data_IF_335070366951
#
_entry.id   IF_335070366951
#
_cell.length_a   1.000
_cell.length_b   1.000
_cell.length_c   1.000
_cell.angle_alpha   90.00
_cell.angle_beta   90.00
_cell.angle_gamma   90.00
#
_symmetry.space_group_name_H-M   'P 1'
#
loop_
_entity.id
_entity.type
_entity.pdbx_description
1 polymer ?
#
# COMPACT_ATOMS: atom_id res chain seq x y z
N UNK A 1 -42.12 6.85 24.57
CA UNK A 1 -40.83 7.49 24.77
C UNK A 1 -39.33 6.76 24.25
N UNK A 2 -38.88 6.71 23.15
CA UNK A 2 -37.74 7.04 22.15
C UNK A 2 -37.07 5.54 22.36
N UNK A 3 -38.03 4.96 21.27
CA UNK A 3 -36.98 3.69 20.40
C UNK A 3 -35.79 2.93 20.76
N UNK A 4 -35.50 2.15 20.76
CA UNK A 4 -34.06 0.99 20.66
C UNK A 4 -33.75 1.09 19.06
N UNK A 5 -34.76 1.70 17.99
CA UNK A 5 -34.09 1.72 16.81
C UNK A 5 -33.34 2.49 16.58
N UNK A 6 -32.96 3.68 17.40
CA UNK A 6 -31.89 4.72 17.14
C UNK A 6 -30.57 4.16 17.16
N UNK A 7 -30.34 2.94 18.63
CA UNK A 7 -29.02 2.41 18.35
C UNK A 7 -28.64 1.81 16.98
N UNK A 8 -29.58 1.00 16.47
CA UNK A 8 -29.60 -0.09 15.10
C UNK A 8 -29.11 0.95 14.13
N UNK A 9 -29.81 1.96 14.50
CA UNK A 9 -28.92 2.96 12.81
C UNK A 9 -27.84 3.53 13.16
N UNK A 10 -27.51 3.51 14.59
CA UNK A 10 -25.82 3.97 15.01
C UNK A 10 -24.68 2.62 14.41
N UNK A 11 -25.68 1.51 14.54
CA UNK A 11 -24.40 0.37 14.73
C UNK A 11 -24.31 0.00 12.98
N UNK A 12 -25.42 0.30 11.95
CA UNK A 12 -25.70 0.31 10.76
C UNK A 12 -24.65 0.98 9.63
N UNK A 13 -23.93 2.09 10.32
CA UNK A 13 -23.40 3.18 9.72
C UNK A 13 -21.64 3.08 10.10
N UNK A 14 -21.39 2.28 10.89
CA UNK A 14 -20.05 1.93 11.36
C UNK A 14 -19.52 0.66 10.35
N UNK A 15 -20.83 0.41 9.44
CA UNK A 15 -20.33 -0.53 8.18
C UNK A 15 -20.23 0.34 6.80
N UNK A 16 -19.75 1.39 7.28
CA UNK A 16 -19.19 1.66 5.50
C UNK A 16 -18.49 0.29 5.21
N UNK A 17 -18.79 -0.48 4.21
CA UNK A 17 -18.21 -1.60 3.55
C UNK A 17 -16.67 -1.15 3.88
N UNK A 18 -16.20 -2.23 4.10
CA UNK A 18 -14.48 -1.60 4.75
C UNK A 18 -14.61 -2.48 2.62
N UNK A 19 -13.61 -1.57 2.31
CA UNK A 19 -13.48 -1.46 0.81
C UNK A 19 -11.86 -2.98 0.84
N UNK A 20 -12.08 -3.57 -0.13
CA UNK A 20 -10.85 -4.40 -0.57
C UNK A 20 -9.59 -3.44 -0.77
N UNK A 21 -8.38 -3.49 -0.53
CA UNK A 21 -6.98 -2.88 -0.52
C UNK A 21 -6.67 -3.37 -1.38
N UNK A 22 -6.06 -2.89 -2.72
CA UNK A 22 -4.70 -2.65 -3.49
C UNK A 22 -3.74 -2.10 -3.22
N UNK A 23 -2.90 -2.96 -3.08
CA UNK A 23 -1.55 -2.84 -2.24
C UNK A 23 -0.52 -2.46 -3.91
N UNK A 24 -0.05 -1.90 -4.28
CA UNK A 24 1.04 -1.77 -5.39
C UNK A 24 2.49 -1.63 -4.65
N UNK A 25 3.63 -2.13 -5.05
CA UNK A 25 4.60 -1.96 -4.22
C UNK A 25 5.82 -1.59 -5.99
N UNK A 26 6.07 -0.65 -6.28
CA UNK A 26 6.87 -0.32 -7.82
C UNK A 26 8.20 -0.02 -7.46
N UNK A 27 9.12 -0.63 -7.69
CA UNK A 27 10.53 -0.30 -8.17
C UNK A 27 10.88 0.70 -8.89
N UNK A 28 11.23 1.55 -7.89
CA UNK A 28 12.41 2.82 -8.51
C UNK A 28 10.72 3.75 -9.25
N UNK A 29 11.73 3.97 -10.47
CA UNK A 29 10.50 4.63 -11.90
C UNK A 29 9.95 3.52 -12.72
N UNK A 30 9.53 1.77 -12.44
CA UNK A 30 8.89 1.60 -12.97
C UNK A 30 7.44 1.90 -13.27
N UNK A 31 6.93 0.99 -14.24
CA UNK A 31 5.61 1.23 -14.79
C UNK A 31 4.69 0.59 -13.98
N UNK A 32 5.21 -0.52 -13.78
CA UNK A 32 4.25 -1.72 -12.92
C UNK A 32 5.07 -2.04 -11.54
N UNK A 33 3.94 -2.57 -10.92
CA UNK A 33 4.52 -2.82 -9.23
C UNK A 33 4.29 -4.15 -9.00
N UNK A 34 4.34 -4.70 -7.96
CA UNK A 34 3.78 -5.81 -7.00
C UNK A 34 2.43 -5.80 -6.95
N UNK A 35 1.69 -6.55 -7.44
CA UNK A 35 -0.08 -5.94 -6.62
C UNK A 35 -0.14 -7.01 -5.48
N UNK A 36 -0.90 -6.94 -4.68
CA UNK A 36 -1.25 -7.36 -3.52
C UNK A 36 -3.07 -6.77 -3.16
N UNK A 37 -3.61 -7.93 -3.28
CA UNK A 37 -5.54 -7.52 -2.95
C UNK A 37 -5.60 -8.00 -1.23
N UNK A 38 -5.85 -7.13 -0.58
CA UNK A 38 -6.57 -7.52 0.76
C UNK A 38 -7.73 -6.92 1.07
N UNK A 39 -8.56 -8.41 1.83
CA UNK A 39 -9.88 -8.32 2.06
C UNK A 39 -10.33 -7.53 3.28
N UNK A 40 -11.10 -7.10 3.06
CA UNK A 40 -11.93 -6.07 4.03
C UNK A 40 -11.78 -7.24 5.51
N UNK A 41 -11.24 -6.02 6.41
CA UNK A 41 -10.91 -7.12 7.97
C UNK A 41 -9.31 -7.82 7.98
N UNK A 42 -8.63 -8.02 7.12
CA UNK A 42 -7.40 -8.33 6.96
C UNK A 42 -6.55 -7.43 7.00
N UNK A 43 -6.80 -6.10 6.71
CA UNK A 43 -5.52 -5.01 6.78
C UNK A 43 -5.40 -3.80 7.81
N UNK A 44 -6.85 -3.89 8.37
CA UNK A 44 -7.11 -2.65 9.33
C UNK A 44 -6.56 -3.03 10.69
N UNK A 45 -5.90 -1.58 10.81
CA UNK A 45 -5.28 -2.04 12.15
C UNK A 45 -3.41 -2.11 12.08
N UNK A 46 -3.13 -2.81 10.94
CA UNK A 46 -2.25 -3.06 10.30
C UNK A 46 -1.33 -2.01 9.94
N UNK A 47 0.17 -1.94 10.53
CA UNK A 47 1.56 -1.15 9.61
C UNK A 47 1.09 -1.35 8.25
N UNK A 48 1.38 0.11 7.34
CA UNK A 48 1.42 -0.40 5.74
C UNK A 48 2.54 -0.80 5.49
N UNK A 49 3.86 -0.86 6.14
CA UNK A 49 4.67 -1.67 6.38
C UNK A 49 4.82 -3.36 6.55
N UNK A 50 4.17 -3.67 7.40
CA UNK A 50 3.40 -4.84 7.62
C UNK A 50 3.15 -5.56 6.24
N UNK A 51 2.39 -4.67 5.32
CA UNK A 51 1.33 -5.32 4.59
C UNK A 51 2.20 -5.42 3.10
N UNK A 52 3.44 -4.30 3.50
CA UNK A 52 4.54 -5.02 2.24
C UNK A 52 5.33 -6.04 2.65
N UNK A 53 6.09 -5.92 3.80
CA UNK A 53 6.63 -6.79 4.24
C UNK A 53 5.97 -8.91 3.81
N UNK A 54 4.33 -8.54 3.94
CA UNK A 54 3.85 -9.46 3.94
C UNK A 54 3.58 -10.07 2.34
N UNK A 55 3.08 -8.67 1.22
CA UNK A 55 2.99 -8.96 0.12
C UNK A 55 4.12 -9.47 -0.01
N UNK A 56 5.99 -9.14 -0.06
CA UNK A 56 7.53 -9.26 -0.69
C UNK A 56 7.29 -10.91 -0.42
N UNK A 57 6.51 -11.65 1.46
CA UNK A 57 7.36 -12.52 1.97
C UNK A 57 6.24 -13.67 1.00
N UNK A 58 5.64 -13.23 0.16
CA UNK A 58 4.61 -14.91 -0.79
C UNK A 58 5.21 -15.45 -1.47
N UNK A 59 5.61 -16.79 -1.46
CA UNK A 59 5.96 -17.52 -1.94
C UNK A 59 5.78 -18.48 -3.48
N UNK A 60 4.66 -18.32 -3.78
CA UNK A 60 3.51 -18.40 -5.24
C UNK A 60 3.51 -17.16 -6.16
N UNK A 61 4.41 -16.52 -6.47
CA UNK A 61 5.07 -15.87 -7.66
C UNK A 61 4.75 -16.31 -8.78
N UNK A 62 4.02 -15.65 -10.01
CA UNK A 62 4.71 -15.70 -11.18
C UNK A 62 6.31 -14.92 -11.93
N UNK A 63 6.27 -15.92 -12.52
CA UNK A 63 7.81 -15.26 -12.91
C UNK A 63 7.82 -13.64 -13.23
N UNK A 64 6.96 -13.16 -13.86
CA UNK A 64 6.72 -11.87 -13.85
C UNK A 64 6.96 -11.02 -12.13
N UNK A 65 5.76 -11.42 -11.54
CA UNK A 65 6.01 -10.96 -10.17
C UNK A 65 7.47 -11.33 -9.49
N UNK A 66 7.89 -12.41 -10.06
CA UNK A 66 9.43 -12.65 -9.01
C UNK A 66 10.29 -11.54 -9.24
N UNK A 67 9.99 -11.51 -11.12
CA UNK A 67 11.06 -10.25 -11.23
C UNK A 67 10.91 -8.99 -10.97
N UNK A 68 10.06 -8.85 -10.41
CA UNK A 68 9.79 -7.25 -9.45
C UNK A 68 9.51 -7.31 -8.83
N UNK A 69 9.49 -8.52 -7.11
CA UNK A 69 10.17 -8.63 -6.44
C UNK A 69 11.53 -8.72 -6.12
N UNK A 70 11.93 -9.43 -6.97
CA UNK A 70 13.66 -9.24 -7.06
C UNK A 70 14.39 -7.83 -7.30
N UNK A 71 13.42 -6.82 -7.88
CA UNK A 71 13.94 -5.64 -8.34
C UNK A 71 13.83 -4.68 -6.67
N UNK A 72 12.66 -4.79 -6.82
CA UNK A 72 12.24 -4.18 -5.29
C UNK A 72 12.86 -4.45 -4.46
N UNK A 73 13.58 -5.49 -3.96
CA UNK A 73 14.50 -5.99 -3.19
C UNK A 73 15.59 -5.33 -3.02
N UNK A 74 16.29 -5.31 -4.42
CA UNK A 74 17.36 -4.67 -5.14
C UNK A 74 17.23 -2.96 -4.99
N UNK A 75 16.16 -2.53 -4.76
CA UNK A 75 15.94 -1.02 -4.54
C UNK A 75 15.47 -0.64 -3.43
N UNK A 76 15.59 -1.82 -2.17
CA UNK A 76 15.20 -1.62 -1.13
C UNK A 76 17.04 -2.23 0.01
N UNK A 77 17.89 -1.88 -0.65
CA UNK A 77 18.89 -2.50 -0.44
C UNK A 77 20.01 -1.04 -0.07
N UNK A 78 19.81 -0.85 0.88
CA UNK A 78 20.00 0.83 1.58
C UNK A 78 18.93 1.96 0.83
N UNK A 79 17.53 1.57 0.76
CA UNK A 79 16.24 2.00 0.27
C UNK A 79 15.12 2.52 1.31
N UNK A 80 14.43 2.90 0.68
CA UNK A 80 13.13 3.47 1.30
C UNK A 80 12.05 2.76 0.59
N UNK A 81 10.76 2.61 1.50
CA UNK A 81 9.56 2.32 0.87
C UNK A 81 8.72 3.81 1.19
N UNK A 82 8.36 4.24 0.22
CA UNK A 82 8.31 5.51 0.10
C UNK A 82 6.23 5.28 -0.44
N UNK A 83 5.24 6.08 -0.51
CA UNK A 83 3.83 6.64 -0.35
C UNK A 83 4.18 7.54 -0.94
N UNK A 84 3.89 8.70 -1.68
CA UNK A 84 3.38 10.24 -2.42
C UNK A 84 4.34 11.12 -2.07
N UNK A 85 5.74 10.27 -1.69
CA UNK A 85 7.40 10.73 -1.49
C UNK A 85 7.11 11.22 -0.27
N UNK A 86 6.57 10.32 0.93
CA UNK A 86 7.03 10.38 2.16
C UNK A 86 6.99 8.75 2.69
N UNK A 87 8.18 8.54 3.90
CA UNK A 87 8.09 7.26 4.20
C UNK A 87 6.98 6.63 4.82
N UNK A 88 6.63 5.78 5.03
CA UNK A 88 5.78 4.55 5.56
C UNK A 88 5.81 4.37 6.82
N UNK A 89 5.24 5.28 7.80
CA UNK A 89 5.28 5.03 9.43
C UNK A 89 3.60 4.83 9.69
N UNK A 90 2.54 5.06 8.75
CA UNK A 90 1.04 4.87 9.31
C UNK A 90 0.71 3.43 9.01
N UNK A 91 -0.86 3.95 8.80
CA UNK A 91 -1.77 2.55 8.80
C UNK A 91 -2.33 2.57 7.17
N UNK A 92 -2.28 1.16 6.75
CA UNK A 92 -2.28 1.32 4.93
C UNK A 92 -3.80 2.44 4.09
N UNK A 93 -4.98 2.62 5.58
CA UNK A 93 -6.25 3.74 5.27
C UNK A 93 -5.55 4.86 5.15
N UNK A 94 -4.65 5.62 6.09
CA UNK A 94 -3.75 6.76 5.58
C UNK A 94 -3.26 7.48 4.78
N UNK A 95 -2.76 6.24 3.97
CA UNK A 95 -2.02 6.76 2.69
C UNK A 95 -2.75 5.96 1.22
N UNK A 96 -4.35 5.54 1.76
CA UNK A 96 -5.09 4.71 0.76
C UNK A 96 -5.84 6.32 -0.45
N UNK A 97 -6.06 5.51 -1.31
CA UNK A 97 -6.98 6.53 -1.65
C UNK A 97 -7.92 5.71 -2.62
N UNK A 98 -9.27 6.10 -2.48
CA UNK A 98 -10.83 5.17 -3.32
C UNK A 98 -10.54 5.36 -4.37
N UNK A 99 -10.50 4.56 -5.19
CA UNK A 99 -10.77 4.16 -6.48
C UNK A 99 -11.67 3.36 -6.81
N UNK A 100 -12.61 3.16 -8.46
CA UNK A 100 -13.59 3.23 -8.82
C UNK A 100 -13.13 2.08 -9.96
N UNK A 101 -13.34 0.87 -10.11
CA UNK A 101 -13.30 -0.09 -11.36
C UNK A 101 -14.47 0.54 -12.22
N UNK A 102 -13.71 0.33 -13.75
CA UNK A 102 -14.57 -0.07 -14.72
C UNK A 102 -16.37 -0.32 -14.94
N UNK A 103 -16.15 -1.48 -14.01
CA UNK A 103 -17.54 -2.15 -13.74
C UNK A 103 -18.62 -1.55 -12.43
N UNK A 104 -17.70 -0.23 -12.16
CA UNK A 104 -18.07 0.46 -11.52
C UNK A 104 -18.13 0.34 -9.49
N UNK A 105 -16.98 -1.15 -9.32
CA UNK A 105 -16.79 -1.18 -7.64
C UNK A 105 -15.44 -0.52 -6.94
N UNK A 106 -16.13 0.05 -5.90
CA UNK A 106 -14.79 0.31 -5.32
C UNK A 106 -13.87 0.32 -4.36
N UNK A 107 -12.70 0.38 -4.82
CA UNK A 107 -11.40 0.35 -3.85
C UNK A 107 -10.47 0.89 -2.97
N UNK A 108 -9.85 0.53 -2.27
CA UNK A 108 -9.17 1.36 -1.86
C UNK A 108 -7.31 0.63 -2.54
N UNK A 109 -6.52 2.31 -3.25
CA UNK A 109 -5.55 1.72 -3.59
C UNK A 109 -4.38 2.80 -2.64
N UNK A 110 -3.42 1.75 -2.42
CA UNK A 110 -2.11 2.27 -2.04
C UNK A 110 -0.77 1.89 -3.11
N UNK A 111 -0.74 3.00 -3.34
CA UNK A 111 1.46 3.05 -4.42
C UNK A 111 2.02 3.15 -3.45
N UNK A 112 2.84 2.05 -3.74
CA UNK A 112 4.53 2.06 -2.67
C UNK A 112 5.40 2.48 -3.84
N UNK A 113 6.13 3.20 -3.24
CA UNK A 113 7.34 3.15 -4.26
C UNK A 113 8.81 2.71 -3.54
N UNK A 114 9.44 1.41 -3.63
CA UNK A 114 10.34 1.16 -3.30
C UNK A 114 12.01 1.93 -3.95
N UNK A 115 12.67 2.85 -3.47
CA UNK A 115 13.39 3.56 -3.88
C UNK A 115 15.09 3.84 -3.15
N UNK A 116 16.00 3.49 -4.02
CA UNK A 116 17.39 3.42 -3.26
C UNK A 116 17.36 5.17 -3.43
N UNK A 117 18.44 5.52 -2.84
CA UNK A 117 18.87 6.86 -2.38
C UNK A 117 19.68 6.69 -3.65
N UNK A 118 19.68 7.97 -4.65
CA UNK A 118 20.55 8.21 -5.76
C UNK A 118 21.73 8.73 -5.06
N UNK A 119 22.63 7.48 -5.76
CA UNK A 119 23.90 7.74 -5.60
C UNK A 119 24.45 9.33 -6.18
N UNK A 120 24.30 10.17 -6.22
CA UNK A 120 24.51 11.36 -7.47
C UNK A 120 24.03 12.43 -6.63
N UNK A 121 24.90 13.19 -5.70
CA UNK A 121 25.17 14.39 -5.00
C UNK A 121 26.72 14.29 -4.62
N UNK A 122 27.67 14.64 -4.98
CA UNK A 122 28.95 14.97 -4.38
C UNK A 122 28.47 16.16 -3.56
N UNK A 123 28.65 16.38 -2.46
CA UNK A 123 28.53 17.40 -1.65
C UNK A 123 30.07 17.60 -1.84
N UNK A 124 30.90 18.03 -3.06
CA UNK A 124 31.89 18.93 -3.35
C UNK A 124 31.48 20.29 -2.76
N UNK A 125 31.69 19.94 -1.32
CA UNK A 125 32.14 22.25 -1.16
C UNK A 125 33.10 21.91 -2.14
N UNK A 126 32.77 23.20 -3.00
CA UNK A 126 33.85 23.41 -3.90
C UNK A 126 34.61 24.68 -2.53
N UNK A 127 36.03 24.49 -2.21
CA UNK A 127 37.01 25.19 -1.13
C UNK A 127 36.57 27.20 -1.38
#
# INVERSE_FOLDING_TARGET
>A
MSDPEIKKALQADEAEKLLPLVLEIIPGHAAEGLIDIYVPGSYEGKSLRKLCDSTLSKKNLSIEEQLIAEDVARQLEGGKLLCRGQEIEGTALEYAVSEQTEAGEKYLYVPIRAIKPQEGGNNRAIP
#
